data_IF_886707194590
#
_entry.id   IF_886707194590
#
_cell.length_a   1.000
_cell.length_b   1.000
_cell.length_c   1.000
_cell.angle_alpha   90.00
_cell.angle_beta   90.00
_cell.angle_gamma   90.00
#
_symmetry.space_group_name_H-M   'P 1'
#
loop_
_entity.id
_entity.type
_entity.pdbx_description
1 polymer ?
#
# COMPACT_ATOMS: atom_id res chain seq x y z
N UNK A 1 -52.30 -9.54 -77.76
CA UNK A 1 -52.50 -8.20 -78.93
C UNK A 1 -52.27 -7.38 -76.88
N UNK A 2 -50.99 -6.65 -77.06
CA UNK A 2 -50.54 -5.23 -76.52
C UNK A 2 -51.41 -4.71 -74.89
N UNK A 3 -50.08 -4.44 -74.61
CA UNK A 3 -50.22 -3.42 -73.03
C UNK A 3 -50.52 -4.11 -71.84
N UNK A 4 -49.73 -3.73 -70.72
CA UNK A 4 -49.13 -2.69 -70.14
C UNK A 4 -48.53 -2.35 -69.21
N UNK A 5 -47.03 -2.05 -69.25
CA UNK A 5 -46.63 -1.78 -68.04
C UNK A 5 -47.35 -1.33 -66.83
N UNK A 6 -47.12 -1.62 -65.39
CA UNK A 6 -47.31 -0.31 -64.52
C UNK A 6 -46.00 0.27 -63.60
N UNK A 7 -45.09 1.19 -64.36
CA UNK A 7 -44.24 2.33 -63.62
C UNK A 7 -44.30 1.92 -61.61
N UNK A 8 -43.61 1.21 -60.97
CA UNK A 8 -43.78 1.16 -59.57
C UNK A 8 -43.27 2.51 -59.34
N UNK A 9 -43.68 3.11 -58.11
CA UNK A 9 -43.37 4.29 -57.61
C UNK A 9 -41.96 4.72 -57.08
N UNK A 10 -41.16 5.46 -56.78
CA UNK A 10 -39.99 5.69 -56.31
C UNK A 10 -40.14 5.63 -54.60
N UNK A 11 -40.25 5.48 -53.96
CA UNK A 11 -40.36 5.20 -52.60
C UNK A 11 -38.99 5.92 -51.94
N UNK A 12 -39.27 7.50 -51.72
CA UNK A 12 -38.60 8.37 -51.24
C UNK A 12 -38.65 8.38 -49.51
N UNK A 13 -37.64 7.55 -48.92
CA UNK A 13 -37.50 8.12 -47.71
C UNK A 13 -37.69 8.80 -46.80
N UNK A 14 -38.59 9.55 -46.52
CA UNK A 14 -38.67 10.75 -45.68
C UNK A 14 -38.02 10.49 -44.26
N UNK A 15 -36.57 10.68 -44.17
CA UNK A 15 -36.00 11.06 -42.75
C UNK A 15 -37.09 12.19 -41.70
N UNK A 16 -37.22 11.22 -40.57
CA UNK A 16 -38.28 12.05 -39.69
C UNK A 16 -37.52 13.27 -38.99
N UNK A 17 -37.60 14.41 -39.50
CA UNK A 17 -37.25 15.25 -38.60
C UNK A 17 -37.76 15.67 -37.31
N UNK A 18 -37.54 15.02 -36.09
CA UNK A 18 -37.80 15.72 -34.74
C UNK A 18 -37.42 14.53 -33.83
N UNK A 19 -36.48 14.89 -32.76
CA UNK A 19 -36.45 15.14 -31.25
C UNK A 19 -35.49 15.41 -30.93
N UNK A 20 -35.14 16.95 -31.10
CA UNK A 20 -33.85 17.80 -30.25
C UNK A 20 -34.24 17.23 -28.78
N UNK A 21 -35.28 17.21 -28.63
CA UNK A 21 -36.10 16.95 -26.78
C UNK A 21 -35.17 15.89 -26.64
N UNK A 22 -35.36 14.45 -27.17
CA UNK A 22 -34.81 13.30 -27.09
C UNK A 22 -33.52 13.22 -27.36
N UNK A 23 -32.82 13.71 -27.91
CA UNK A 23 -31.04 13.23 -27.82
C UNK A 23 -30.81 14.41 -26.23
N UNK A 24 -31.41 15.23 -25.79
CA UNK A 24 -30.95 16.17 -24.74
C UNK A 24 -31.74 15.49 -23.55
N UNK A 25 -32.37 14.52 -23.56
CA UNK A 25 -32.80 13.85 -22.60
C UNK A 25 -31.67 12.57 -22.56
N UNK A 26 -31.46 11.66 -23.28
CA UNK A 26 -30.25 11.26 -23.28
C UNK A 26 -28.95 11.48 -22.80
N UNK A 27 -28.59 12.51 -23.03
CA UNK A 27 -27.64 12.96 -23.07
C UNK A 27 -27.08 13.69 -21.39
N UNK A 28 -28.76 13.83 -21.04
CA UNK A 28 -28.61 14.46 -19.28
C UNK A 28 -28.74 13.05 -18.44
N UNK A 29 -29.46 12.43 -19.22
CA UNK A 29 -29.51 10.45 -18.25
C UNK A 29 -27.76 9.85 -18.14
N UNK A 30 -27.13 9.91 -19.64
CA UNK A 30 -25.70 9.67 -19.78
C UNK A 30 -24.95 10.59 -18.86
N UNK A 31 -25.19 11.58 -18.41
CA UNK A 31 -24.02 12.23 -17.59
C UNK A 31 -24.60 12.13 -16.26
N UNK A 32 -25.81 12.34 -15.87
CA UNK A 32 -26.28 11.41 -14.33
C UNK A 32 -25.94 9.97 -14.21
N UNK A 33 -25.77 9.21 -15.29
CA UNK A 33 -25.39 7.86 -14.76
C UNK A 33 -23.68 7.97 -14.07
N UNK A 34 -22.81 9.06 -15.36
CA UNK A 34 -21.66 9.41 -15.00
C UNK A 34 -21.10 9.84 -13.79
N UNK A 35 -21.89 10.63 -12.90
CA UNK A 35 -21.75 11.20 -11.88
C UNK A 35 -22.43 10.14 -10.88
N UNK A 36 -23.25 9.25 -10.90
CA UNK A 36 -23.61 8.65 -10.10
C UNK A 36 -22.36 7.50 -10.06
N UNK A 37 -21.48 7.23 -10.79
CA UNK A 37 -20.67 6.05 -10.96
C UNK A 37 -19.77 6.63 -10.38
N UNK A 38 -19.28 8.43 -10.22
CA UNK A 38 -18.08 8.78 -10.31
C UNK A 38 -18.01 8.64 -8.44
N UNK A 39 -18.50 8.33 -7.90
CA UNK A 39 -18.71 8.20 -6.00
C UNK A 39 -18.21 6.60 -5.85
N UNK A 40 -17.97 5.67 -6.99
CA UNK A 40 -17.50 4.44 -6.00
C UNK A 40 -15.89 4.70 -5.88
N UNK A 41 -15.31 5.95 -5.20
CA UNK A 41 -13.89 5.84 -4.69
C UNK A 41 -13.51 4.61 -3.45
N UNK A 42 -13.51 3.59 -3.25
CA UNK A 42 -12.98 2.84 -2.49
C UNK A 42 -13.44 2.76 -0.84
N UNK A 43 -14.27 1.89 -0.56
CA UNK A 43 -14.67 2.18 0.96
C UNK A 43 -13.62 1.95 2.21
N UNK A 44 -12.99 1.25 1.55
CA UNK A 44 -11.42 0.51 2.22
C UNK A 44 -10.32 1.55 1.93
N UNK A 45 -9.85 2.81 2.68
CA UNK A 45 -8.80 3.38 2.62
C UNK A 45 -7.11 2.49 3.18
N UNK A 46 -6.63 2.31 2.52
CA UNK A 46 -5.08 1.60 3.06
C UNK A 46 -4.29 2.95 2.76
N UNK A 47 -3.39 2.80 4.05
CA UNK A 47 -2.44 4.10 4.38
C UNK A 47 -1.41 3.37 4.93
N UNK A 48 -0.04 3.58 4.03
CA UNK A 48 1.04 3.59 4.65
C UNK A 48 2.24 4.76 5.42
N UNK A 49 2.53 4.26 6.23
CA UNK A 49 3.15 5.20 7.43
C UNK A 49 4.45 4.30 7.62
N UNK A 50 5.17 5.73 7.92
CA UNK A 50 6.97 5.18 8.08
C UNK A 50 7.85 4.66 6.32
N UNK A 51 9.22 4.16 7.09
CA UNK A 51 9.83 3.86 5.88
C UNK A 51 9.79 2.59 5.24
N UNK A 52 9.70 2.30 3.94
CA UNK A 52 9.29 1.48 3.19
C UNK A 52 10.79 0.91 3.17
N UNK A 53 11.23 -0.22 4.04
CA UNK A 53 12.79 -0.77 3.55
C UNK A 53 12.26 -2.09 1.95
N UNK A 54 12.75 -1.21 0.88
CA UNK A 54 12.99 -2.68 -0.51
C UNK A 54 13.85 -3.41 -0.24
N UNK A 55 13.46 -4.54 -0.69
CA UNK A 55 14.29 -5.92 -0.70
C UNK A 55 15.53 -5.42 -1.57
N UNK A 56 15.27 -4.86 -2.65
CA UNK A 56 16.59 -4.47 -3.30
C UNK A 56 17.66 -3.72 -2.78
N UNK A 57 17.28 -2.69 -1.56
CA UNK A 57 18.08 -1.82 -0.24
C UNK A 57 18.73 -2.83 0.78
N UNK A 58 17.47 -3.86 0.70
CA UNK A 58 18.59 -5.13 1.60
C UNK A 58 19.80 -5.52 1.15
N UNK A 59 19.37 -6.11 -0.33
CA UNK A 59 20.36 -6.95 -1.02
C UNK A 59 21.64 -6.21 -1.04
N UNK A 60 21.62 -4.78 -1.08
CA UNK A 60 22.73 -3.68 -1.13
C UNK A 60 23.20 -3.56 0.38
N UNK A 61 22.81 -4.18 1.09
CA UNK A 61 23.38 -3.43 2.81
C UNK A 61 23.64 -4.69 3.45
N UNK A 62 24.79 -5.81 2.87
CA UNK A 62 24.58 -7.37 3.85
C UNK A 62 25.50 -7.04 4.44
N UNK A 63 25.62 -8.28 5.39
CA UNK A 63 25.84 -8.02 6.70
C UNK A 63 27.97 -8.05 6.21
N UNK A 64 28.36 -7.31 7.17
CA UNK A 64 29.79 -6.60 6.88
C UNK A 64 29.98 -5.74 6.36
N UNK A 65 28.70 -4.53 5.74
CA UNK A 65 28.68 -3.54 5.21
C UNK A 65 28.86 -2.43 6.09
N UNK A 66 29.12 -1.50 6.04
CA UNK A 66 29.30 -0.21 7.14
C UNK A 66 28.54 0.34 7.44
N UNK A 67 28.12 0.84 8.41
CA UNK A 67 27.32 2.13 9.05
C UNK A 67 27.11 3.24 7.88
N UNK A 68 27.84 3.65 7.32
CA UNK A 68 28.17 5.27 6.36
C UNK A 68 27.50 4.28 5.41
N UNK A 69 27.39 3.07 4.75
CA UNK A 69 27.16 2.62 3.68
C UNK A 69 25.12 2.38 3.82
N UNK A 70 24.84 1.77 5.30
CA UNK A 70 23.32 1.83 5.71
C UNK A 70 22.83 3.20 5.12
N UNK A 71 23.66 4.36 5.89
CA UNK A 71 23.24 5.61 5.81
C UNK A 71 22.71 5.99 4.22
N UNK A 72 23.83 5.77 3.80
CA UNK A 72 23.43 6.55 2.31
C UNK A 72 22.13 5.25 1.73
N UNK A 73 22.16 4.29 1.89
CA UNK A 73 21.25 3.25 1.22
C UNK A 73 20.19 3.08 1.75
N UNK A 74 20.00 3.30 3.06
CA UNK A 74 19.00 3.33 3.63
C UNK A 74 18.28 5.16 4.21
N UNK A 75 19.21 5.90 4.38
CA UNK A 75 18.93 7.32 4.77
C UNK A 75 18.57 6.85 6.49
N UNK A 76 18.30 7.68 7.16
CA UNK A 76 17.94 8.02 8.66
C UNK A 76 16.84 6.53 9.12
N UNK A 77 17.65 6.05 10.00
CA UNK A 77 16.54 5.31 10.76
C UNK A 77 15.35 5.89 11.65
N UNK A 78 14.53 5.00 11.65
CA UNK A 78 13.15 5.80 12.68
C UNK A 78 13.56 5.82 14.35
N UNK A 79 14.41 5.22 14.55
CA UNK A 79 14.93 5.11 15.83
C UNK A 79 15.81 4.48 16.15
N UNK A 80 17.23 4.27 16.59
CA UNK A 80 18.47 3.94 17.15
C UNK A 80 18.24 3.43 18.86
N UNK A 81 18.97 2.25 18.93
CA UNK A 81 19.21 2.02 20.53
C UNK A 81 20.22 1.36 20.51
N UNK A 82 20.87 1.37 21.54
CA UNK A 82 22.44 0.69 21.91
C UNK A 82 22.36 0.21 23.20
N UNK A 83 21.90 -1.47 22.73
CA UNK A 83 22.02 -2.40 24.13
C UNK A 83 23.47 -3.12 24.03
N UNK A 84 24.31 -2.56 24.21
CA UNK A 84 25.87 -2.75 24.06
C UNK A 84 26.39 -2.31 22.79
N UNK A 85 26.08 -2.89 21.75
CA UNK A 85 26.64 -2.18 20.28
C UNK A 85 24.91 -1.42 19.85
N UNK A 86 25.38 -0.54 18.76
CA UNK A 86 24.21 -0.06 18.24
C UNK A 86 23.50 -0.66 17.18
N UNK A 87 22.41 -0.21 17.56
CA UNK A 87 20.63 -0.97 16.69
C UNK A 87 20.07 0.26 16.20
N UNK A 88 19.45 0.05 14.47
CA UNK A 88 18.97 0.52 13.77
C UNK A 88 17.95 0.42 13.86
N UNK A 89 16.81 1.36 13.78
CA UNK A 89 14.99 0.49 13.65
C UNK A 89 14.66 0.93 12.86
N UNK A 90 14.45 0.59 11.49
CA UNK A 90 13.69 1.29 10.69
C UNK A 90 11.87 0.20 10.86
N UNK A 91 11.27 1.46 11.12
CA UNK A 91 9.51 1.19 11.38
C UNK A 91 8.79 1.76 10.15
N UNK A 92 7.67 0.42 9.88
CA UNK A 92 6.39 1.18 8.74
C UNK A 92 5.45 0.29 9.11
N UNK A 93 4.38 1.13 9.17
CA UNK A 93 3.01 0.66 9.01
C UNK A 93 1.86 0.69 8.19
N UNK A 94 1.06 -0.21 7.90
CA UNK A 94 0.25 0.04 6.90
C UNK A 94 -1.76 -0.50 7.77
N UNK A 95 -2.33 0.35 7.44
CA UNK A 95 -3.43 0.47 8.41
C UNK A 95 -4.39 0.77 7.34
N UNK A 96 -5.55 0.15 7.38
CA UNK A 96 -6.63 0.06 6.32
C UNK A 96 -7.61 0.64 7.29
N UNK A 97 -8.70 1.39 7.26
CA UNK A 97 -9.68 1.73 7.09
C UNK A 97 -11.17 2.00 6.37
N UNK A 98 -11.84 1.12 6.90
CA UNK A 98 -13.18 0.42 6.09
C UNK A 98 -13.80 1.79 6.21
N UNK A 99 -14.45 2.36 5.80
CA UNK A 99 -15.52 3.92 5.95
C UNK A 99 -16.66 3.32 7.48
N UNK A 100 -16.04 4.29 8.69
CA UNK A 100 -17.06 3.69 9.19
C UNK A 100 -16.53 3.12 10.41
N UNK A 101 -15.53 2.15 9.90
CA UNK A 101 -15.02 1.84 11.04
C UNK A 101 -13.76 1.95 11.62
N UNK A 102 -13.61 2.03 12.70
CA UNK A 102 -11.50 1.78 13.46
C UNK A 102 -10.65 1.72 11.86
N UNK A 103 -9.39 2.16 12.35
CA UNK A 103 -8.54 1.69 11.52
C UNK A 103 -8.06 0.77 12.20
N UNK A 104 -7.61 -0.30 11.67
CA UNK A 104 -7.02 -1.29 11.62
C UNK A 104 -5.58 -1.74 11.03
N UNK A 105 -4.77 -1.79 12.03
CA UNK A 105 -3.41 -2.15 11.33
C UNK A 105 -3.16 -3.40 11.04
N UNK A 106 -2.88 -3.44 9.98
CA UNK A 106 -3.05 -4.69 9.03
C UNK A 106 -1.36 -5.06 8.69
N UNK A 107 -0.36 -4.65 8.54
CA UNK A 107 0.79 -5.17 8.93
C UNK A 107 1.85 -3.89 9.73
N UNK A 108 2.78 -4.13 9.94
CA UNK A 108 3.80 -3.43 10.79
C UNK A 108 5.07 -3.99 10.18
N UNK A 109 6.08 -4.12 10.14
CA UNK A 109 7.59 -4.49 9.74
C UNK A 109 8.44 -3.39 10.55
N UNK A 110 9.38 -4.27 11.32
CA UNK A 110 10.43 -3.34 11.63
C UNK A 110 11.80 -4.11 11.64
N UNK A 111 12.72 -3.52 10.60
CA UNK A 111 13.81 -3.93 10.32
C UNK A 111 15.06 -3.59 11.00
N UNK A 112 15.50 -4.56 11.92
CA UNK A 112 16.56 -3.99 12.66
C UNK A 112 17.91 -4.30 12.50
N UNK A 113 19.05 -3.24 12.30
CA UNK A 113 20.38 -3.90 11.71
C UNK A 113 21.49 -3.50 12.78
N UNK A 114 21.78 -4.67 13.42
CA UNK A 114 23.04 -4.64 14.65
C UNK A 114 23.98 -4.05 14.22
N UNK A 115 25.00 -3.24 14.45
CA UNK A 115 26.52 -3.04 14.33
C UNK A 115 27.40 -3.74 15.23
N UNK A 116 28.41 -3.78 14.98
CA UNK A 116 30.17 -4.39 15.98
C UNK A 116 30.33 -3.15 16.30
N UNK A 117 31.18 -3.26 17.10
CA UNK A 117 32.08 -1.88 17.40
C UNK A 117 33.17 -1.53 16.50
N UNK A 118 33.24 -2.08 15.67
CA UNK A 118 33.61 -1.53 13.68
C UNK A 118 33.22 -1.02 13.22
N UNK A 119 31.61 -0.65 13.79
CA UNK A 119 30.43 0.31 13.17
C UNK A 119 30.56 -0.67 11.49
N UNK A 120 30.17 -1.81 11.90
CA UNK A 120 29.53 -2.71 10.60
C UNK A 120 28.62 -3.40 10.72
N UNK A 121 27.76 -3.23 9.66
CA UNK A 121 26.59 -4.55 10.20
C UNK A 121 26.91 -6.13 10.62
N UNK A 122 26.83 -6.18 11.88
CA UNK A 122 26.77 -7.71 12.20
C UNK A 122 25.91 -8.85 11.82
N UNK A 123 24.35 -7.93 11.94
CA UNK A 123 23.06 -8.73 11.65
C UNK A 123 22.11 -8.17 11.24
N UNK A 124 21.43 -8.54 10.35
CA UNK A 124 20.01 -7.95 10.26
C UNK A 124 18.79 -9.19 10.54
N UNK A 125 17.80 -8.59 11.15
CA UNK A 125 16.58 -9.07 11.62
C UNK A 125 15.52 -7.91 11.03
N UNK A 126 14.17 -9.21 10.41
CA UNK A 126 12.77 -8.41 9.94
C UNK A 126 11.77 -8.91 10.92
N UNK A 127 11.18 -8.09 11.35
CA UNK A 127 10.38 -8.42 12.25
C UNK A 127 8.83 -7.95 11.83
N UNK A 128 7.72 -8.61 11.44
CA UNK A 128 6.86 -8.04 10.94
C UNK A 128 5.90 -8.25 11.94
N UNK A 129 4.24 -8.20 12.09
CA UNK A 129 2.87 -8.42 12.62
C UNK A 129 2.31 -9.49 11.67
N UNK A 130 2.61 -10.85 12.63
CA UNK A 130 1.30 -11.35 11.85
C UNK A 130 0.19 -11.53 12.96
N UNK A 131 -0.95 -11.70 12.35
CA UNK A 131 -2.14 -11.76 13.64
C UNK A 131 -2.18 -11.23 15.28
N UNK A 132 -1.10 -10.03 14.99
CA UNK A 132 -1.01 -8.84 16.27
C UNK A 132 -0.25 -10.13 17.52
N UNK A 133 0.81 -10.71 16.65
CA UNK A 133 2.13 -11.30 17.47
C UNK A 133 3.32 -10.79 16.46
N UNK A 134 4.44 -10.96 16.86
CA UNK A 134 5.57 -10.68 16.23
C UNK A 134 6.44 -11.78 15.76
N UNK A 135 6.40 -11.71 14.55
CA UNK A 135 7.11 -12.79 13.53
C UNK A 135 7.94 -12.84 12.96
N UNK A 136 9.43 -13.61 12.80
CA UNK A 136 10.84 -12.70 11.84
C UNK A 136 10.57 -13.37 10.54
N UNK A 137 10.57 -12.67 9.67
CA UNK A 137 10.68 -12.57 8.24
C UNK A 137 11.82 -13.12 7.82
N UNK A 138 12.91 -12.53 8.24
CA UNK A 138 14.41 -13.42 7.79
C UNK A 138 15.71 -12.78 9.15
N UNK A 139 15.37 -13.86 9.31
CA UNK A 139 16.42 -13.62 10.72
C UNK A 139 17.91 -14.28 10.48
N UNK A 140 19.08 -13.38 10.12
CA UNK A 140 20.52 -14.09 9.58
C UNK A 140 20.76 -13.86 11.25
N UNK A 141 21.01 -15.26 12.04
CA UNK A 141 22.08 -15.48 13.15
C UNK A 141 20.97 -15.36 14.28
N UNK A 142 21.05 -15.90 15.27
CA UNK A 142 20.68 -16.29 16.63
C UNK A 142 20.23 -15.11 17.84
N UNK A 143 18.60 -15.65 18.03
CA UNK A 143 17.87 -14.60 19.01
C UNK A 143 18.76 -13.87 19.64
N UNK A 144 18.03 -13.29 20.34
CA UNK A 144 18.67 -11.73 21.29
C UNK A 144 18.07 -11.54 22.73
N UNK A 145 18.90 -10.56 23.55
CA UNK A 145 18.60 -10.35 24.55
C UNK A 145 17.83 -9.85 24.79
N UNK A 146 17.11 -10.47 26.36
CA UNK A 146 15.60 -10.02 26.97
C UNK A 146 15.24 -8.63 26.58
N UNK A 147 16.55 -7.22 27.23
CA UNK A 147 15.85 -5.93 26.86
C UNK A 147 15.41 -5.74 25.14
N UNK A 148 15.93 -6.69 24.19
CA UNK A 148 15.78 -6.17 22.92
C UNK A 148 14.00 -6.49 22.68
N UNK A 149 13.67 -7.38 22.98
CA UNK A 149 12.58 -8.48 22.93
C UNK A 149 11.38 -7.56 23.85
N UNK A 150 11.89 -6.68 25.02
CA UNK A 150 11.19 -5.77 25.46
C UNK A 150 10.53 -4.45 24.58
N UNK A 151 11.92 -3.77 24.18
CA UNK A 151 11.91 -2.91 23.34
C UNK A 151 10.43 -3.18 22.00
N UNK A 152 10.99 -4.50 21.49
CA UNK A 152 9.80 -4.97 19.85
C UNK A 152 8.71 -4.85 20.67
N UNK A 153 8.65 -5.12 21.51
CA UNK A 153 7.01 -5.69 22.28
C UNK A 153 6.75 -4.48 22.15
N UNK A 154 6.90 -3.48 22.96
CA UNK A 154 6.63 -2.15 22.94
C UNK A 154 6.56 -1.36 21.98
N UNK A 155 7.36 -1.21 20.98
CA UNK A 155 6.75 -0.56 19.24
C UNK A 155 5.77 -0.92 18.94
N UNK A 156 5.29 -2.77 18.64
CA UNK A 156 4.27 -3.39 18.56
C UNK A 156 3.48 -3.12 19.23
N UNK A 157 3.30 -3.15 20.71
CA UNK A 157 2.03 -3.00 21.17
C UNK A 157 1.71 -1.55 21.10
N UNK A 158 2.54 -0.50 20.85
CA UNK A 158 1.84 0.99 20.79
C UNK A 158 1.22 1.30 19.34
N UNK A 159 1.51 0.15 17.92
CA UNK A 159 1.56 0.56 16.96
C UNK A 159 -0.03 -0.08 16.83
N UNK A 160 -0.02 -1.30 17.26
CA UNK A 160 -1.47 -2.23 17.78
C UNK A 160 -2.41 -0.96 18.71
N UNK A 161 -2.54 0.12 18.54
CA UNK A 161 -3.29 0.82 19.44
C UNK A 161 -5.09 -0.09 19.83
N UNK A 162 -4.94 0.11 20.93
CA UNK A 162 -6.19 -0.32 21.92
C UNK A 162 -7.54 -0.54 20.91
N UNK A 163 -7.24 -1.38 21.26
CA UNK A 163 -9.25 -2.60 21.81
C UNK A 163 -9.11 -3.44 22.39
N UNK A 164 -8.88 -3.06 23.81
CA UNK A 164 -9.36 -3.88 24.63
C UNK A 164 -10.88 -3.42 25.11
#
# INVERSE_FOLDING_TARGET
>A
MRHTLPIRPKTTKRFPAGSRGARSVAIALGLGVALAAAGCSSITQVQRHGYIVSQDQLDQVPVGSSKEQVDYVLGTPSTTATFGNEVYYYISQTTETTAFLAPKVTDQRILAIYFDDDRRVSRLADYGLQDGRVFDYISRTTPTTGAEVTLLRQIFSSAVGENV
#
